data_IF_823413791824
#
_entry.id   IF_823413791824
#
_cell.length_a   1.000
_cell.length_b   1.000
_cell.length_c   1.000
_cell.angle_alpha   90.00
_cell.angle_beta   90.00
_cell.angle_gamma   90.00
#
_symmetry.space_group_name_H-M   'P 1'
#
loop_
_entity.id
_entity.type
_entity.pdbx_description
1 polymer ?
#
# COMPACT_ATOMS: atom_id res chain seq x y z
N UNK A 1 -15.64 11.47 -2.33
CA UNK A 1 -15.07 11.73 -1.43
C UNK A 1 -13.48 12.59 -1.45
N UNK A 2 -13.66 13.45 -0.09
CA UNK A 2 -12.69 14.57 0.01
C UNK A 2 -11.73 13.87 0.84
N UNK A 3 -9.72 14.15 0.30
CA UNK A 3 -8.95 13.05 1.01
C UNK A 3 -7.82 13.87 0.91
N UNK A 4 -6.96 14.00 2.30
CA UNK A 4 -6.30 15.21 2.21
C UNK A 4 -5.11 13.88 2.97
N UNK A 5 -3.90 14.65 2.38
CA UNK A 5 -2.77 13.47 2.87
C UNK A 5 -1.73 14.50 4.31
N UNK A 6 -1.98 13.78 5.21
CA UNK A 6 -0.77 14.27 5.91
C UNK A 6 0.43 12.94 6.89
N UNK A 7 0.86 13.88 7.34
CA UNK A 7 2.25 13.63 7.65
C UNK A 7 1.89 12.36 8.83
N UNK A 8 2.56 11.02 8.67
CA UNK A 8 2.35 9.98 9.84
C UNK A 8 2.63 10.56 11.34
N UNK A 9 1.78 10.70 12.24
CA UNK A 9 1.93 10.37 13.69
C UNK A 9 1.81 9.13 14.55
N UNK A 10 2.44 9.37 15.81
CA UNK A 10 2.27 7.96 16.47
C UNK A 10 0.96 7.61 16.78
N UNK A 11 -0.06 8.82 17.09
CA UNK A 11 -1.74 8.18 17.50
C UNK A 11 -2.10 7.55 16.65
N UNK A 12 -1.88 8.29 14.96
CA UNK A 12 -2.20 7.18 14.06
C UNK A 12 -1.57 6.03 13.74
N UNK A 13 -0.33 5.92 13.63
CA UNK A 13 0.25 4.76 13.74
C UNK A 13 0.04 3.57 14.28
N UNK A 14 -0.36 3.85 15.74
CA UNK A 14 -1.41 2.65 16.97
C UNK A 14 -2.62 1.88 16.09
N UNK A 15 -3.43 3.37 15.98
CA UNK A 15 -4.77 3.58 15.31
C UNK A 15 -4.59 1.95 14.30
N UNK A 16 -3.43 2.43 13.08
CA UNK A 16 -3.40 1.31 11.93
C UNK A 16 -3.45 -0.09 12.43
N UNK A 17 -1.96 0.04 13.12
CA UNK A 17 -1.33 -1.11 13.71
C UNK A 17 -1.90 -2.28 14.06
N UNK A 18 -3.70 -1.30 14.81
CA UNK A 18 -4.78 -1.77 15.68
C UNK A 18 -5.56 -2.42 14.74
N UNK A 19 -5.73 -1.92 13.57
CA UNK A 19 -6.40 -2.78 12.36
C UNK A 19 -6.87 -4.11 11.96
N UNK A 20 -7.85 -4.34 12.24
CA UNK A 20 -8.29 -5.83 11.61
C UNK A 20 -9.03 -6.10 10.70
N UNK A 21 -8.41 -7.24 9.89
CA UNK A 21 -9.46 -7.80 8.73
C UNK A 21 -10.23 -8.53 8.56
N UNK A 22 -11.19 -9.13 7.90
CA UNK A 22 -11.93 -10.28 8.20
C UNK A 22 -11.11 -11.28 7.17
N UNK A 23 -11.56 -12.38 7.33
CA UNK A 23 -10.56 -13.43 6.61
C UNK A 23 -11.06 -13.58 5.34
N UNK A 24 -10.11 -13.83 4.29
CA UNK A 24 -8.95 -13.88 4.25
C UNK A 24 -7.96 -12.96 4.49
N UNK A 25 -8.47 -11.46 4.38
CA UNK A 25 -7.42 -10.31 4.61
C UNK A 25 -6.81 -9.99 5.84
N UNK A 26 -7.42 -11.06 6.88
CA UNK A 26 -6.54 -11.26 8.14
C UNK A 26 -4.73 -11.22 7.89
N UNK A 27 -4.23 -11.85 6.65
CA UNK A 27 -3.21 -11.93 6.01
C UNK A 27 -2.73 -10.48 6.69
N UNK A 28 -2.98 -9.09 6.14
CA UNK A 28 -2.17 -7.99 6.51
C UNK A 28 -2.29 -7.17 8.01
N UNK A 29 -3.34 -8.05 8.88
CA UNK A 29 -3.02 -7.72 10.35
C UNK A 29 -1.84 -7.97 10.74
N UNK A 30 -1.67 -6.42 11.67
CA UNK A 30 0.18 -6.10 11.94
C UNK A 30 -0.31 -6.59 13.58
N UNK A 31 1.02 -6.74 13.91
CA UNK A 31 0.88 -6.18 15.72
C UNK A 31 1.56 -5.09 15.98
N UNK A 32 1.18 -4.58 17.32
CA UNK A 32 1.66 -3.60 17.76
C UNK A 32 2.93 -3.44 18.48
N UNK A 33 3.63 -3.22 18.11
CA UNK A 33 4.96 -2.99 18.72
C UNK A 33 5.88 -1.86 18.23
N UNK A 34 7.00 -1.41 19.45
CA UNK A 34 7.30 -0.17 19.42
C UNK A 34 8.20 -0.14 17.99
N UNK A 35 8.93 -1.20 17.35
CA UNK A 35 9.42 -1.42 16.01
C UNK A 35 8.38 -0.80 15.09
N UNK A 36 7.25 -1.53 15.18
CA UNK A 36 6.20 -0.95 14.20
C UNK A 36 6.22 0.20 13.95
N UNK A 37 5.89 0.86 14.97
CA UNK A 37 5.54 1.99 15.00
C UNK A 37 7.11 3.13 14.68
N UNK A 38 8.00 2.78 15.01
CA UNK A 38 9.22 3.79 14.77
C UNK A 38 9.25 3.25 13.08
N UNK A 39 9.06 2.57 12.47
CA UNK A 39 8.93 2.15 10.87
C UNK A 39 8.11 2.95 10.34
N UNK A 40 6.76 3.41 11.15
CA UNK A 40 5.63 4.15 10.60
C UNK A 40 5.95 5.66 10.35
N UNK A 41 6.79 5.85 11.67
CA UNK A 41 7.03 7.24 11.93
C UNK A 41 9.03 7.56 11.41
N UNK A 42 9.34 6.95 10.26
CA UNK A 42 10.16 7.09 9.60
C UNK A 42 10.83 8.46 8.33
N UNK A 43 9.70 8.76 8.47
CA UNK A 43 9.28 9.51 6.85
C UNK A 43 8.78 9.27 5.73
N UNK A 44 8.60 7.66 5.67
CA UNK A 44 8.08 7.07 4.41
C UNK A 44 6.58 6.69 4.16
N UNK A 45 5.98 7.27 5.36
CA UNK A 45 4.63 6.60 5.74
C UNK A 45 3.87 8.28 5.61
N UNK A 46 2.79 8.16 5.16
CA UNK A 46 1.51 9.18 5.37
C UNK A 46 0.33 8.61 5.69
N UNK A 47 -0.35 9.51 6.15
CA UNK A 47 -1.96 9.04 6.48
C UNK A 47 -2.60 9.84 5.63
N UNK A 48 -3.78 9.41 5.31
CA UNK A 48 -4.84 9.70 4.41
C UNK A 48 -6.28 9.97 5.20
N UNK A 49 -6.20 11.33 5.47
CA UNK A 49 -7.73 12.02 6.37
C UNK A 49 -8.99 11.93 5.45
N UNK A 50 -10.17 11.69 5.79
CA UNK A 50 -11.35 12.45 5.16
C UNK A 50 -12.10 13.84 5.76
N UNK A 51 -13.21 13.87 4.87
CA UNK A 51 -13.37 15.07 5.23
C UNK A 51 -13.58 15.74 6.57
N UNK A 52 -14.32 14.81 7.73
CA UNK A 52 -14.25 15.39 8.93
C UNK A 52 -13.39 14.15 10.13
N UNK A 53 -11.58 14.51 9.02
CA UNK A 53 -10.48 14.64 9.89
C UNK A 53 -10.20 12.73 10.37
N UNK A 54 -11.48 12.33 10.09
CA UNK A 54 -11.41 10.43 10.08
C UNK A 54 -9.82 9.73 9.73
N UNK A 55 -9.70 8.88 9.44
CA UNK A 55 -8.44 7.72 9.13
C UNK A 55 -9.43 7.30 8.26
N UNK A 56 -8.64 7.20 6.78
CA UNK A 56 -9.35 6.41 6.01
C UNK A 56 -8.16 5.29 5.59
N UNK A 57 -7.11 6.04 6.01
CA UNK A 57 -6.23 4.96 5.91
C UNK A 57 -4.49 5.01 5.25
N UNK A 58 -3.97 4.57 5.11
CA UNK A 58 -2.00 4.98 4.87
C UNK A 58 -1.65 4.88 3.61
N UNK A 59 -0.71 5.04 3.24
CA UNK A 59 0.48 4.41 2.51
C UNK A 59 2.14 4.81 2.56
N UNK A 60 2.58 3.97 2.04
CA UNK A 60 3.93 4.23 2.18
C UNK A 60 4.94 4.22 0.68
N UNK A 61 5.99 4.68 0.65
CA UNK A 61 6.50 4.56 -0.30
C UNK A 61 7.98 3.90 -0.55
N UNK A 62 8.93 3.05 -0.60
CA UNK A 62 10.28 3.04 -0.51
C UNK A 62 10.59 1.51 -0.29
N UNK A 63 11.37 1.45 0.54
CA UNK A 63 12.15 -0.07 0.99
C UNK A 63 10.83 -0.51 1.47
N UNK A 64 9.62 -0.24 2.41
CA UNK A 64 8.77 -0.62 3.46
C UNK A 64 7.65 -1.08 2.98
N UNK A 65 7.40 -0.72 1.47
CA UNK A 65 6.59 -0.94 0.43
C UNK A 65 7.17 -2.58 0.09
N UNK A 66 7.88 -3.01 -0.05
CA UNK A 66 8.37 -3.77 -0.51
C UNK A 66 8.55 -5.41 0.47
N UNK A 67 8.11 -6.82 -0.09
CA UNK A 67 8.39 -7.90 0.59
C UNK A 67 9.96 -8.22 0.54
N UNK A 68 10.36 -7.98 1.48
CA UNK A 68 11.91 -8.96 1.70
C UNK A 68 12.47 -9.76 1.17
N UNK A 69 11.63 -10.70 0.87
CA UNK A 69 12.24 -11.80 0.32
C UNK A 69 12.66 -11.87 -1.34
N UNK A 70 11.10 -10.55 -1.58
CA UNK A 70 11.45 -10.60 -2.87
C UNK A 70 12.97 -10.15 -3.80
N UNK A 71 13.40 -9.47 -2.72
CA UNK A 71 15.24 -9.47 -3.24
C UNK A 71 15.97 -10.18 -3.65
N UNK A 72 15.75 -11.31 -3.39
CA UNK A 72 16.26 -12.41 -3.54
C UNK A 72 15.69 -13.06 -4.97
N UNK A 73 14.86 -12.86 -5.27
CA UNK A 73 14.37 -13.35 -6.78
C UNK A 73 14.92 -12.22 -7.38
N UNK A 74 15.45 -11.17 -7.44
CA UNK A 74 15.42 -9.90 -8.73
C UNK A 74 14.18 -8.79 -8.71
N UNK A 75 13.41 -9.19 -7.93
CA UNK A 75 12.03 -8.62 -8.24
C UNK A 75 11.73 -7.18 -8.28
N UNK A 76 12.95 -6.66 -7.51
CA UNK A 76 12.86 -4.99 -7.01
C UNK A 76 14.40 -4.57 -7.98
N UNK A 77 14.97 -5.25 -9.33
CA UNK A 77 15.75 -4.54 -9.41
C UNK A 77 15.55 -3.31 -9.95
N UNK A 78 14.54 -3.28 -10.67
CA UNK A 78 14.48 -1.82 -11.74
C UNK A 78 14.46 -0.63 -10.49
N UNK A 79 14.68 0.76 -10.75
CA UNK A 79 14.65 2.01 -10.08
C UNK A 79 13.24 2.20 -10.37
N UNK A 80 11.91 2.04 -9.79
CA UNK A 80 10.85 2.44 -9.79
C UNK A 80 10.33 2.69 -8.63
N UNK A 81 9.19 3.73 -8.13
CA UNK A 81 8.87 3.63 -6.74
C UNK A 81 7.95 2.67 -6.66
N UNK A 82 8.38 1.98 -5.30
CA UNK A 82 7.38 1.02 -4.26
C UNK A 82 6.73 1.91 -3.88
N UNK A 83 5.04 1.17 -3.95
CA UNK A 83 4.07 1.63 -2.61
C UNK A 83 3.54 0.39 -2.30
N UNK A 84 2.93 1.03 -0.83
CA UNK A 84 2.54 0.03 -0.37
C UNK A 84 1.09 1.01 0.08
N UNK A 85 0.16 0.26 0.48
CA UNK A 85 -1.56 0.94 1.54
C UNK A 85 -2.32 -0.22 1.72
N UNK A 86 -3.23 0.72 2.79
CA UNK A 86 -4.37 -0.29 3.49
C UNK A 86 -5.05 1.20 3.60
N UNK A 87 -6.05 0.37 3.51
CA UNK A 87 -7.85 1.42 3.89
C UNK A 87 -8.22 0.69 5.24
N UNK A 88 -8.51 1.10 5.92
CA UNK A 88 -9.74 1.32 7.30
C UNK A 88 -10.47 0.26 6.97
N UNK A 89 -10.66 -0.79 7.96
CA UNK A 89 -11.09 -2.06 7.98
C UNK A 89 -12.83 -1.35 7.39
N UNK A 90 -13.13 -0.14 8.17
CA UNK A 90 -14.50 -0.30 8.16
C UNK A 90 -14.78 0.41 6.84
N UNK A 91 -14.15 0.97 6.23
CA UNK A 91 -14.00 1.46 4.80
C UNK A 91 -14.21 0.61 3.52
N UNK A 92 -13.45 -1.07 4.02
CA UNK A 92 -13.26 -1.91 3.07
C UNK A 92 -14.36 -2.58 2.52
N UNK A 93 -14.88 -3.13 1.00
CA UNK A 93 -15.88 -3.30 0.47
C UNK A 93 -17.38 -2.21 0.01
N UNK A 94 -17.15 -1.02 0.50
CA UNK A 94 -17.96 -0.19 0.04
C UNK A 94 -17.80 0.32 -1.17
N UNK A 95 -16.98 0.41 -2.43
CA UNK A 95 -16.61 1.15 -3.49
C UNK A 95 -15.80 2.24 -3.56
N UNK A 96 -15.15 2.58 -2.13
CA UNK A 96 -14.24 3.07 -2.31
C UNK A 96 -12.67 3.72 -2.67
N UNK A 97 -12.39 2.01 -2.56
CA UNK A 97 -10.80 1.37 -3.34
C UNK A 97 -10.26 1.92 -4.59
N UNK A 98 -11.17 2.45 -5.55
CA UNK A 98 -10.65 3.20 -6.86
C UNK A 98 -10.08 4.50 -6.50
N UNK A 99 -11.09 5.16 -5.30
CA UNK A 99 -11.28 6.76 -5.36
C UNK A 99 -9.86 7.15 -4.75
N UNK A 100 -9.83 6.13 -3.73
CA UNK A 100 -8.78 5.69 -2.49
C UNK A 100 -6.76 5.75 -3.21
N UNK A 101 -7.03 4.48 -4.12
CA UNK A 101 -5.76 3.95 -4.61
C UNK A 101 -5.68 5.03 -5.80
N UNK A 102 -6.60 5.78 -6.63
CA UNK A 102 -6.13 6.53 -7.22
C UNK A 102 -6.10 7.93 -7.10
N UNK A 103 -6.38 8.41 -5.31
CA UNK A 103 -5.62 9.88 -5.02
C UNK A 103 -4.28 9.40 -4.26
N UNK A 104 -3.96 8.11 -4.47
CA UNK A 104 -2.18 7.72 -4.05
C UNK A 104 -1.55 7.90 -5.19
N UNK A 105 -1.94 7.62 -6.10
CA UNK A 105 -1.35 7.40 -7.66
C UNK A 105 -0.51 8.60 -7.91
N UNK A 106 -2.02 9.40 -8.20
CA UNK A 106 -1.66 10.83 -8.68
C UNK A 106 -0.66 11.38 -7.83
N UNK A 107 -0.88 11.63 -5.89
CA UNK A 107 0.59 12.45 -5.22
C UNK A 107 1.58 11.46 -5.76
N UNK A 108 2.16 10.42 -5.71
CA UNK A 108 3.50 9.91 -6.42
C UNK A 108 3.84 10.39 -7.86
N UNK A 109 2.87 10.19 -8.67
CA UNK A 109 3.20 10.72 -9.93
C UNK A 109 2.99 12.16 -10.31
N UNK A 110 2.76 12.91 -9.35
CA UNK A 110 2.87 14.30 -9.25
C UNK A 110 4.57 14.67 -8.78
N UNK A 111 4.87 13.54 -7.88
CA UNK A 111 6.36 13.57 -6.90
C UNK A 111 7.78 13.25 -8.22
N UNK A 112 7.27 12.26 -8.68
CA UNK A 112 8.19 11.71 -9.47
C UNK A 112 8.04 10.86 -10.60
N UNK A 113 7.71 11.75 -11.81
CA UNK A 113 6.81 11.92 -12.95
C UNK A 113 7.28 10.98 -13.94
N UNK A 114 8.60 10.97 -13.70
CA UNK A 114 9.15 9.91 -15.34
C UNK A 114 9.39 8.61 -14.29
N UNK A 115 9.31 8.29 -13.29
CA UNK A 115 9.42 7.09 -12.74
C UNK A 115 8.14 6.46 -12.48
N UNK A 116 8.30 4.70 -13.22
CA UNK A 116 7.11 3.94 -12.96
C UNK A 116 7.15 3.58 -11.63
N UNK A 117 5.23 3.48 -11.59
CA UNK A 117 5.17 3.13 -9.88
C UNK A 117 4.89 1.64 -9.86
N UNK A 118 5.38 0.68 -8.40
CA UNK A 118 5.38 -0.72 -7.98
C UNK A 118 4.65 -1.10 -7.53
N UNK A 119 3.77 -2.08 -7.51
CA UNK A 119 3.51 -2.46 -6.00
C UNK A 119 3.38 -3.98 -6.11
N UNK A 120 3.40 -4.53 -4.45
CA UNK A 120 3.24 -6.16 -4.52
C UNK A 120 2.29 -6.14 -3.95
N UNK A 121 1.58 -7.82 -4.24
CA UNK A 121 0.14 -7.77 -3.61
C UNK A 121 -0.01 -9.15 -3.85
N UNK A 122 -0.28 -9.81 -2.45
CA UNK A 122 -0.58 -11.04 -2.52
C UNK A 122 -1.56 -11.83 -3.41
N UNK A 123 -1.42 -12.94 -4.04
CA UNK A 123 -1.48 -13.81 -5.28
C UNK A 123 -3.27 -14.19 -4.97
N UNK A 124 -3.37 -14.54 -3.50
CA UNK A 124 -4.69 -14.50 -3.61
C UNK A 124 -5.76 -13.66 -3.41
N UNK A 125 -5.31 -12.38 -3.19
CA UNK A 125 -6.01 -10.89 -2.86
C UNK A 125 -6.56 -10.44 -4.40
N UNK A 126 -7.68 -11.14 -5.26
CA UNK A 126 -8.47 -11.04 -6.61
C UNK A 126 -8.71 -10.02 -6.67
N UNK A 127 -9.62 -9.20 -5.31
CA UNK A 127 -10.04 -8.11 -5.12
C UNK A 127 -8.71 -6.69 -5.36
N UNK A 128 -8.13 -7.02 -5.35
CA UNK A 128 -6.39 -5.73 -5.05
C UNK A 128 -6.39 -6.22 -6.39
N UNK A 129 -5.95 -7.37 -6.89
CA UNK A 129 -5.27 -7.15 -8.30
C UNK A 129 -6.55 -6.72 -9.64
N UNK A 130 -7.49 -7.07 -8.86
CA UNK A 130 -8.31 -6.51 -9.87
C UNK A 130 -8.49 -5.03 -9.90
N UNK A 131 -8.42 -4.50 -8.89
CA UNK A 131 -8.73 -2.81 -8.81
C UNK A 131 -7.36 -2.57 -9.26
N UNK A 132 -6.00 -2.86 -8.94
CA UNK A 132 -4.89 -2.41 -9.82
C UNK A 132 -4.49 -2.21 -10.98
N UNK A 133 -5.15 -3.24 -11.51
CA UNK A 133 -5.54 -3.64 -13.05
C UNK A 133 -6.04 -2.55 -14.31
N UNK A 134 -7.46 -2.21 -13.44
CA UNK A 134 -8.32 -1.30 -13.55
C UNK A 134 -7.14 0.15 -13.31
N UNK A 135 -6.68 0.27 -12.71
CA UNK A 135 -6.02 1.31 -12.48
C UNK A 135 -4.96 1.53 -13.70
N UNK A 136 -4.52 0.49 -14.40
CA UNK A 136 -3.61 0.90 -15.48
C UNK A 136 -2.18 -0.22 -14.59
N UNK A 137 -2.39 -1.03 -13.83
CA UNK A 137 -1.60 -1.95 -13.33
C UNK A 137 -0.87 -2.84 -14.26
N UNK A 138 0.33 -3.28 -14.69
CA UNK A 138 0.31 -4.57 -15.30
C UNK A 138 1.33 -5.29 -14.68
N UNK A 139 0.76 -6.88 -14.06
CA UNK A 139 1.60 -8.09 -13.49
C UNK A 139 2.89 -7.97 -14.67
N UNK A 140 4.15 -8.28 -13.49
CA UNK A 140 5.25 -7.47 -14.03
C UNK A 140 5.97 -8.78 -13.79
N UNK A 141 6.12 -9.50 -12.11
CA UNK A 141 6.91 -11.05 -11.35
C UNK A 141 6.32 -11.56 -10.83
N UNK A 142 6.69 -12.58 -10.32
CA UNK A 142 5.77 -13.11 -9.10
C UNK A 142 6.77 -13.98 -8.24
N UNK A 143 6.70 -14.29 -7.18
CA UNK A 143 7.71 -15.19 -6.52
C UNK A 143 6.97 -15.07 -5.18
N UNK A 144 7.49 -16.36 -4.32
CA UNK A 144 7.12 -16.98 -2.94
C UNK A 144 7.63 -16.91 -1.97
N UNK A 145 7.43 -16.54 -0.94
CA UNK A 145 7.74 -17.17 0.58
C UNK A 145 7.57 -18.39 0.94
N UNK A 146 8.31 -18.57 2.12
CA UNK A 146 7.10 -19.97 2.83
C UNK A 146 5.75 -20.30 2.93
N UNK A 147 5.57 -19.22 3.02
CA UNK A 147 4.10 -19.80 3.07
C UNK A 147 2.72 -18.70 2.52
N UNK A 148 3.32 -17.89 1.51
CA UNK A 148 2.66 -16.83 0.53
C UNK A 148 3.11 -16.72 -0.86
N UNK A 149 2.24 -16.41 -1.66
CA UNK A 149 2.77 -15.98 -3.54
C UNK A 149 2.02 -14.65 -3.32
N UNK A 150 3.60 -13.92 -4.03
CA UNK A 150 3.09 -12.83 -4.25
C UNK A 150 3.36 -12.33 -6.01
N UNK A 151 2.78 -11.46 -5.96
CA UNK A 151 3.13 -10.77 -7.62
C UNK A 151 3.28 -9.23 -7.66
N UNK A 152 4.64 -8.57 -8.53
CA UNK A 152 4.84 -7.19 -8.30
C UNK A 152 3.92 -6.89 -10.19
N UNK A 153 3.47 -5.71 -9.71
CA UNK A 153 2.63 -5.06 -10.63
C UNK A 153 3.06 -3.63 -10.95
N UNK A 154 3.04 -2.99 -11.70
CA UNK A 154 3.78 -1.99 -12.45
C UNK A 154 2.87 -0.92 -13.49
N UNK A 155 2.69 0.04 -12.74
CA UNK A 155 2.59 1.58 -13.71
C UNK A 155 3.53 2.06 -14.02
N UNK A 156 3.45 2.49 -15.47
CA UNK A 156 3.49 3.35 -16.13
C UNK A 156 2.96 4.87 -16.18
N UNK A 157 3.81 6.18 -16.02
CA UNK A 157 3.50 7.17 -15.89
C UNK A 157 3.50 7.75 -17.57
N UNK A 158 2.16 8.16 -17.92
CA UNK A 158 2.39 8.91 -19.52
C UNK A 158 2.91 10.44 -19.70
#
# INVERSE_FOLDING_TARGET
MTLVIEKMNEKMAIEILNWTYEKPYDFYNNELSESAIKEMLDGTYYAILGEFNELVGFFCMGENAKVPIGNQFGVYGDDFVDMGLGMNPNLVGQGKGYNFCSFIIKFIEERFKATPTRLTVAKFNKRAIHLYEKLGFVMENEFSTVSSEFITMVRKNN
#
